data_IF_190600587152
#
_entry.id   IF_190600587152
#
_cell.length_a   1.000
_cell.length_b   1.000
_cell.length_c   1.000
_cell.angle_alpha   90.00
_cell.angle_beta   90.00
_cell.angle_gamma   90.00
#
_symmetry.space_group_name_H-M   'P 1'
#
loop_
_entity.id
_entity.type
_entity.pdbx_description
1 polymer ?
#
# COMPACT_ATOMS: atom_id res chain seq x y z
N UNK A 1 -6.43 -8.62 -3.55
CA UNK A 1 -5.05 -7.77 -3.72
C UNK A 1 -5.49 -6.63 -4.55
N UNK A 2 -6.13 -5.38 -3.81
CA UNK A 2 -6.13 -4.23 -4.14
C UNK A 2 -4.52 -3.87 -4.95
N UNK A 3 -3.78 -3.33 -4.23
CA UNK A 3 -2.48 -2.85 -5.06
C UNK A 3 -1.39 -4.00 -4.40
N UNK A 4 -1.00 -4.38 -5.99
CA UNK A 4 -0.33 -5.44 -5.74
C UNK A 4 1.46 -4.63 -5.45
N UNK A 5 2.12 -5.06 -5.00
CA UNK A 5 3.91 -4.17 -4.49
C UNK A 5 4.75 -4.84 -5.25
N UNK A 6 4.73 -5.97 -5.90
CA UNK A 6 5.83 -6.24 -6.53
C UNK A 6 6.44 -6.03 -7.70
N UNK A 7 5.00 -5.81 -8.74
CA UNK A 7 4.65 -4.97 -10.08
C UNK A 7 4.50 -4.07 -9.90
N UNK A 8 3.91 -3.15 -9.12
CA UNK A 8 3.25 -1.85 -9.43
C UNK A 8 1.46 -1.88 -9.77
N UNK A 9 1.24 -3.07 -9.49
CA UNK A 9 -0.25 -3.21 -10.55
C UNK A 9 -1.08 -2.58 -8.98
N UNK A 10 -2.44 -1.89 -9.87
CA UNK A 10 -3.42 -1.84 -9.07
C UNK A 10 -4.73 -2.53 -9.61
N UNK A 11 -5.07 -3.39 -8.47
CA UNK A 11 -6.37 -4.48 -9.38
C UNK A 11 -7.43 -3.57 -9.70
N UNK A 12 -8.61 -4.00 -10.44
CA UNK A 12 -9.62 -3.22 -10.91
C UNK A 12 -10.48 -3.67 -9.53
N UNK A 13 -10.71 -3.88 -8.43
CA UNK A 13 -11.87 -3.81 -7.35
C UNK A 13 -13.27 -3.05 -7.35
N UNK A 14 -13.24 -2.41 -8.47
CA UNK A 14 -15.29 -1.49 -8.71
C UNK A 14 -15.21 -2.40 -10.01
N UNK A 15 -14.46 -3.18 -10.62
CA UNK A 15 -14.70 -4.18 -11.87
C UNK A 15 -15.52 -5.38 -11.67
N UNK A 16 -14.07 -5.95 -10.17
CA UNK A 16 -14.50 -7.01 -9.55
C UNK A 16 -15.93 -7.19 -8.65
N UNK A 17 -16.38 -5.42 -7.91
CA UNK A 17 -17.55 -5.43 -7.46
C UNK A 17 -19.22 -5.70 -8.54
N UNK A 18 -18.20 -4.58 -9.52
CA UNK A 18 -19.58 -5.46 -10.37
C UNK A 18 -19.89 -6.64 -10.86
N UNK A 19 -19.03 -7.22 -11.37
CA UNK A 19 -19.24 -8.64 -11.58
C UNK A 19 -19.64 -9.89 -10.25
N UNK A 20 -19.52 -9.24 -9.28
CA UNK A 20 -19.73 -9.78 -7.89
C UNK A 20 -21.53 -9.45 -7.59
N UNK A 21 -22.21 -8.38 -7.86
CA UNK A 21 -23.08 -7.71 -7.43
C UNK A 21 -24.05 -9.09 -7.79
N UNK A 22 -24.96 -9.26 -6.75
CA UNK A 22 -26.45 -10.08 -7.10
C UNK A 22 -26.34 -11.70 -6.62
N UNK A 23 -24.58 -11.69 -6.38
CA UNK A 23 -23.99 -12.96 -6.33
C UNK A 23 -23.64 -13.57 -4.93
N UNK A 24 -23.94 -14.64 -4.13
CA UNK A 24 -24.01 -15.00 -2.74
C UNK A 24 -22.25 -15.24 -3.03
N UNK A 25 -21.68 -14.60 -2.87
CA UNK A 25 -20.31 -14.47 -2.60
C UNK A 25 -19.51 -13.62 -1.82
N UNK A 26 -18.98 -14.16 -0.86
CA UNK A 26 -18.39 -12.82 -0.01
C UNK A 26 -16.96 -12.75 -0.45
N UNK A 27 -17.28 -10.98 -0.48
CA UNK A 27 -15.94 -9.83 -1.66
C UNK A 27 -15.05 -9.56 0.11
N UNK A 28 -13.45 -10.52 -0.36
CA UNK A 28 -13.00 -9.76 0.43
C UNK A 28 -11.68 -8.99 -0.28
N UNK A 29 -11.29 -7.92 0.01
CA UNK A 29 -10.07 -6.71 -0.08
C UNK A 29 -9.10 -6.92 0.38
N UNK A 30 -7.98 -7.44 0.26
CA UNK A 30 -6.57 -7.04 0.69
C UNK A 30 -6.21 -6.00 0.22
N UNK A 31 -6.17 -5.05 1.09
CA UNK A 31 -5.98 -3.45 0.75
C UNK A 31 -4.76 -3.13 1.83
N UNK A 32 -3.62 -3.81 2.21
CA UNK A 32 -2.40 -3.48 3.40
C UNK A 32 -1.81 -2.44 2.34
N UNK A 33 -1.83 -2.34 1.11
CA UNK A 33 -0.58 -1.43 0.87
C UNK A 33 -0.97 0.12 -0.05
N UNK A 34 -2.70 -0.51 0.34
CA UNK A 34 -3.38 0.84 -1.00
C UNK A 34 -4.52 1.70 0.45
N UNK A 35 -4.58 1.11 1.25
CA UNK A 35 -5.95 1.77 2.33
C UNK A 35 -5.48 3.21 2.79
N UNK A 36 -5.70 4.05 2.46
CA UNK A 36 -4.95 5.62 3.37
C UNK A 36 -4.58 6.20 2.25
N UNK A 37 -4.55 5.74 1.19
CA UNK A 37 -3.79 6.87 -0.20
C UNK A 37 -4.46 6.49 -1.59
N UNK A 38 -5.02 5.28 -1.47
CA UNK A 38 -5.92 5.01 -2.88
C UNK A 38 -7.44 5.09 -2.19
N UNK A 39 -8.41 5.82 -2.36
CA UNK A 39 -9.63 5.86 -1.81
C UNK A 39 -10.16 4.33 -1.95
N UNK A 40 -11.02 4.09 -1.49
CA UNK A 40 -11.79 2.77 -1.79
C UNK A 40 -13.19 3.11 -0.80
N UNK A 41 -14.20 2.80 -1.77
CA UNK A 41 -15.61 2.78 -0.60
C UNK A 41 -16.24 1.72 -0.45
N UNK A 42 -16.04 1.46 0.35
CA UNK A 42 -16.54 -0.36 1.03
C UNK A 42 -17.92 -0.12 0.66
N UNK A 43 -18.47 0.83 1.02
CA UNK A 43 -20.50 0.58 1.00
C UNK A 43 -20.85 0.33 -0.69
N UNK A 44 -20.08 1.26 -1.49
CA UNK A 44 -20.75 1.65 -3.11
C UNK A 44 -20.08 0.12 -3.60
N UNK A 45 -18.83 -0.36 -3.07
CA UNK A 45 -18.19 -1.60 -3.29
C UNK A 45 -19.15 -2.81 -3.11
N UNK A 46 -19.65 -3.12 -1.88
CA UNK A 46 -20.09 -3.53 -1.08
C UNK A 46 -19.65 -4.84 -0.78
N UNK A 47 -18.21 -4.47 -0.04
CA UNK A 47 -17.32 -5.01 0.53
C UNK A 47 -17.66 -5.57 1.19
N UNK A 48 -17.73 -6.93 1.52
CA UNK A 48 -17.81 -7.33 3.25
C UNK A 48 -16.49 -7.77 4.11
N UNK A 49 -15.51 -7.70 3.71
CA UNK A 49 -13.84 -7.55 4.60
C UNK A 49 -13.02 -6.81 3.63
N UNK A 50 -12.54 -5.48 4.58
CA UNK A 50 -11.34 -5.07 4.13
C UNK A 50 -10.02 -5.05 5.03
N UNK A 51 -9.08 -5.77 4.33
CA UNK A 51 -7.94 -6.22 5.39
C UNK A 51 -6.68 -4.43 5.16
N UNK A 52 -6.31 -4.05 5.85
CA UNK A 52 -5.18 -3.37 5.82
C UNK A 52 -4.09 -3.64 6.92
N UNK A 53 -3.23 -2.63 7.12
CA UNK A 53 -2.18 -2.37 8.35
C UNK A 53 -1.79 -1.09 8.52
N UNK A 54 -1.14 -0.57 9.81
CA UNK A 54 -1.19 0.68 10.21
C UNK A 54 -0.03 1.17 9.14
N UNK A 55 1.43 0.69 8.95
CA UNK A 55 2.46 1.35 8.11
C UNK A 55 2.44 1.62 6.81
N UNK A 56 1.87 1.20 6.42
CA UNK A 56 1.58 2.09 4.48
C UNK A 56 1.32 2.95 4.55
N UNK A 57 0.23 3.25 3.45
CA UNK A 57 -0.32 4.72 3.12
C UNK A 57 -0.85 5.45 4.41
N UNK A 58 -1.38 5.15 5.59
CA UNK A 58 -1.80 5.40 6.36
C UNK A 58 -0.79 6.11 7.43
N UNK A 59 0.72 5.87 7.48
CA UNK A 59 1.89 6.12 7.80
C UNK A 59 2.31 6.14 9.33
N UNK A 60 1.36 5.01 9.64
CA UNK A 60 2.07 4.39 11.18
C UNK A 60 3.47 3.96 11.14
N UNK A 61 3.39 3.43 12.33
CA UNK A 61 4.66 2.22 12.50
C UNK A 61 4.17 0.95 12.14
N UNK A 62 4.98 -0.09 11.77
CA UNK A 62 4.71 -1.98 12.12
C UNK A 62 4.03 -2.44 12.99
N UNK A 63 3.30 -2.93 13.07
CA UNK A 63 3.22 -3.95 14.46
C UNK A 63 1.81 -4.62 14.62
N UNK A 64 0.72 -4.20 13.41
CA UNK A 64 -0.34 -4.56 13.54
C UNK A 64 -0.98 -4.47 12.07
N UNK A 65 -2.19 -5.03 12.21
CA UNK A 65 -2.92 -5.30 11.02
C UNK A 65 -4.76 -5.25 11.51
N UNK A 66 -5.11 -4.28 10.81
CA UNK A 66 -6.93 -4.73 10.98
C UNK A 66 -7.85 -4.78 10.19
N UNK A 67 -8.83 -5.57 10.44
CA UNK A 67 -9.76 -5.57 8.97
C UNK A 67 -11.16 -4.38 9.51
N UNK A 68 -11.62 -4.32 8.28
CA UNK A 68 -12.91 -3.46 8.14
C UNK A 68 -13.83 -4.37 7.85
N UNK A 69 -15.28 -4.72 8.21
CA UNK A 69 -16.21 -5.86 8.14
C UNK A 69 -17.35 -5.44 8.28
N UNK A 70 -18.33 -5.66 7.36
CA UNK A 70 -19.50 -5.84 7.39
C UNK A 70 -20.14 -6.55 8.87
N UNK A 71 -20.71 -6.02 9.85
CA UNK A 71 -21.31 -6.55 11.09
C UNK A 71 -21.74 -7.84 10.90
N UNK A 72 -22.56 -8.08 10.20
CA UNK A 72 -23.89 -9.40 9.58
C UNK A 72 -22.36 -10.27 9.47
N UNK A 73 -21.86 -10.14 8.19
CA UNK A 73 -20.87 -10.94 7.98
C UNK A 73 -20.13 -11.70 8.51
N UNK A 74 -19.47 -10.45 9.49
CA UNK A 74 -18.16 -10.57 10.52
C UNK A 74 -19.08 -12.02 11.70
N UNK A 75 -20.33 -11.86 12.18
CA UNK A 75 -21.23 -12.08 12.92
C UNK A 75 -21.15 -14.14 12.08
N UNK A 76 -21.65 -13.86 11.13
CA UNK A 76 -21.55 -15.08 10.11
C UNK A 76 -20.20 -15.71 10.11
N UNK A 77 -19.11 -15.71 10.76
CA UNK A 77 -17.84 -16.25 11.14
C UNK A 77 -17.46 -16.90 11.96
N UNK A 78 -18.27 -16.74 13.05
CA UNK A 78 -18.46 -18.02 14.08
C UNK A 78 -18.09 -19.26 13.96
N UNK A 79 -16.77 -19.79 14.18
CA UNK A 79 -16.69 -20.84 14.24
C UNK A 79 -15.57 -21.73 12.94
N UNK A 80 -15.75 -20.65 12.24
CA UNK A 80 -14.81 -21.03 10.58
C UNK A 80 -13.39 -20.90 11.01
N UNK A 81 -13.23 -20.06 11.84
CA UNK A 81 -11.62 -19.54 12.31
C UNK A 81 -10.59 -21.63 12.36
N UNK A 82 -10.10 -21.95 11.80
CA UNK A 82 -9.28 -22.76 12.05
C UNK A 82 -7.95 -22.42 13.02
N UNK A 83 -7.70 -20.89 13.42
CA UNK A 83 -6.48 -20.89 14.03
C UNK A 83 -6.91 -19.46 15.11
N UNK A 84 -6.24 -20.02 16.55
CA UNK A 84 -6.97 -19.27 17.57
C UNK A 84 -6.56 -17.74 17.66
N UNK A 85 -5.48 -17.59 17.10
CA UNK A 85 -4.96 -16.23 17.30
C UNK A 85 -5.52 -15.48 16.24
N UNK A 86 -6.21 -15.99 14.60
CA UNK A 86 -6.49 -15.22 14.00
C UNK A 86 -7.93 -15.20 13.69
N UNK A 87 -8.62 -15.66 14.76
CA UNK A 87 -10.42 -15.89 14.79
C UNK A 87 -10.84 -14.49 15.17
N UNK A 88 -11.32 -13.55 13.86
CA UNK A 88 -11.76 -12.10 13.81
C UNK A 88 -13.10 -12.01 14.62
N UNK A 89 -14.10 -13.01 14.56
CA UNK A 89 -15.05 -13.37 15.42
C UNK A 89 -14.80 -13.35 16.77
N UNK A 90 -14.25 -13.83 17.43
CA UNK A 90 -13.55 -14.11 18.71
C UNK A 90 -12.90 -13.00 19.85
N UNK A 91 -12.15 -12.38 18.32
CA UNK A 91 -11.57 -10.67 18.55
C UNK A 91 -12.30 -9.73 18.99
N UNK A 92 -13.28 -9.27 17.96
CA UNK A 92 -14.86 -8.40 17.90
C UNK A 92 -15.32 -9.06 19.11
N UNK A 93 -15.96 -10.32 19.65
CA UNK A 93 -16.80 -10.49 20.76
C UNK A 93 -16.12 -10.00 21.75
N UNK A 94 -14.98 -10.42 22.15
CA UNK A 94 -14.00 -9.45 22.71
C UNK A 94 -13.64 -8.57 23.41
N UNK A 95 -13.95 -7.76 22.32
CA UNK A 95 -13.81 -6.41 22.05
C UNK A 95 -14.94 -5.89 22.55
N UNK A 96 -16.23 -5.92 22.08
CA UNK A 96 -17.65 -5.63 22.04
C UNK A 96 -18.09 -6.03 23.35
N UNK A 97 -17.64 -7.20 24.22
CA UNK A 97 -18.06 -7.47 25.45
C UNK A 97 -17.65 -6.74 26.61
N UNK A 98 -15.96 -6.89 26.34
CA UNK A 98 -14.59 -5.81 27.04
C UNK A 98 -14.82 -4.07 26.59
N UNK A 99 -15.84 -3.29 26.25
CA UNK A 99 -15.73 -1.70 26.31
C UNK A 99 -14.21 -1.81 25.46
N UNK A 100 -13.77 -2.28 24.46
CA UNK A 100 -12.94 -2.21 23.22
C UNK A 100 -11.39 -2.80 23.85
N UNK A 101 -11.63 -3.74 25.03
CA UNK A 101 -10.16 -4.50 25.59
C UNK A 101 -9.91 -5.77 23.84
N UNK A 102 -8.80 -5.46 23.77
CA UNK A 102 -7.93 -6.62 22.89
C UNK A 102 -8.30 -8.28 23.41
N UNK A 103 -8.70 -9.19 22.76
CA UNK A 103 -8.73 -10.53 22.98
C UNK A 103 -6.96 -11.04 23.74
N UNK A 104 -5.83 -10.37 23.03
CA UNK A 104 -5.01 -10.79 23.55
C UNK A 104 -3.86 -9.25 24.04
N UNK A 105 -2.63 -9.08 24.17
CA UNK A 105 -1.91 -8.22 24.62
C UNK A 105 -1.74 -7.47 23.24
N UNK A 106 -2.30 -6.09 23.36
CA UNK A 106 -2.00 -5.09 22.73
C UNK A 106 -0.79 -4.30 22.08
N UNK A 107 -0.54 -4.40 21.63
CA UNK A 107 0.70 -3.67 21.28
C UNK A 107 1.06 -1.97 21.00
N UNK A 108 0.42 -1.35 22.19
CA UNK A 108 -0.55 0.21 22.57
C UNK A 108 0.43 0.71 22.07
N UNK A 109 1.98 0.91 21.83
CA UNK A 109 2.74 2.30 21.41
C UNK A 109 2.72 1.91 19.96
N UNK A 110 2.66 1.03 19.28
CA UNK A 110 1.80 1.24 17.41
C UNK A 110 -0.04 1.43 17.98
N UNK A 111 0.14 1.31 18.53
CA UNK A 111 -1.78 1.52 17.91
C UNK A 111 -1.40 3.36 18.62
N UNK A 112 -1.11 3.86 19.62
CA UNK A 112 -0.64 5.01 19.71
C UNK A 112 -0.46 5.76 18.46
N UNK A 113 0.96 5.17 18.19
CA UNK A 113 1.44 5.82 16.85
C UNK A 113 0.61 5.81 15.56
N UNK A 114 0.14 4.67 15.51
CA UNK A 114 -1.26 4.89 14.70
C UNK A 114 -2.43 5.89 14.73
N UNK A 115 -2.82 6.07 16.26
CA UNK A 115 -3.91 7.34 16.70
C UNK A 115 -2.76 8.78 15.97
N UNK A 116 -1.82 8.80 15.96
CA UNK A 116 -1.07 9.94 15.58
C UNK A 116 -1.23 10.26 14.34
N UNK A 117 -0.94 8.86 13.21
CA UNK A 117 -1.05 8.97 12.08
C UNK A 117 -2.66 9.36 11.79
N UNK A 118 -3.37 8.74 12.35
CA UNK A 118 -4.96 9.32 11.59
C UNK A 118 -5.44 10.50 12.03
N UNK A 119 -4.42 11.18 12.79
CA UNK A 119 -4.34 12.98 13.20
C UNK A 119 -4.47 13.45 12.36
N UNK A 120 -2.50 12.70 11.80
CA UNK A 120 -2.11 13.95 10.67
C UNK A 120 -2.57 13.54 8.99
N UNK A 121 -3.27 12.25 9.03
CA UNK A 121 -3.91 12.48 7.77
C UNK A 121 -5.06 13.57 7.50
N UNK A 122 -5.81 13.55 8.60
CA UNK A 122 -6.88 14.42 8.69
C UNK A 122 -6.71 15.39 8.57
N UNK A 123 -5.62 15.68 9.14
CA UNK A 123 -4.88 17.41 9.09
C UNK A 123 -4.11 17.50 7.74
N UNK A 124 -3.98 17.03 6.85
CA UNK A 124 -2.99 16.62 5.54
C UNK A 124 -4.80 16.96 4.61
N UNK A 125 -5.75 16.67 5.50
CA UNK A 125 -7.16 17.22 4.44
C UNK A 125 -7.61 15.59 4.20
N UNK A 126 -6.91 14.30 4.62
CA UNK A 126 -7.69 12.77 5.12
C UNK A 126 -7.48 12.38 3.42
N UNK A 127 -7.95 11.03 3.41
CA UNK A 127 -7.66 10.15 2.49
C UNK A 127 -7.40 10.93 0.92
N UNK A 128 -8.34 11.94 0.39
CA UNK A 128 -8.07 12.68 -0.62
C UNK A 128 -7.39 13.29 -1.17
N UNK A 129 -6.78 14.09 -0.50
CA UNK A 129 -5.51 14.82 -0.53
C UNK A 129 -4.30 14.05 -0.34
N UNK A 130 -3.98 13.10 0.59
CA UNK A 130 -3.22 12.26 0.75
C UNK A 130 -2.92 11.01 -0.76
N UNK A 131 -3.91 10.95 -1.42
CA UNK A 131 -4.29 10.10 -2.55
C UNK A 131 -3.70 11.06 -3.88
N UNK A 132 -4.06 12.62 -3.78
CA UNK A 132 -3.38 13.53 -4.71
C UNK A 132 -1.79 13.98 -4.62
N UNK A 133 -1.43 13.68 -3.70
CA UNK A 133 -0.08 14.14 -2.96
C UNK A 133 0.68 12.37 -3.68
N UNK A 134 0.24 11.33 -3.49
CA UNK A 134 0.96 10.28 -3.94
C UNK A 134 0.73 10.09 -5.53
N UNK A 135 -0.08 10.46 -6.11
CA UNK A 135 -0.49 10.50 -7.45
C UNK A 135 0.59 11.46 -8.04
N UNK A 136 0.69 12.79 -7.50
CA UNK A 136 1.98 13.84 -7.81
C UNK A 136 2.96 13.40 -8.12
N UNK A 137 3.69 12.64 -6.98
CA UNK A 137 4.84 12.37 -6.83
C UNK A 137 4.87 11.09 -7.69
N UNK A 138 3.75 10.15 -7.89
CA UNK A 138 3.94 9.35 -8.82
C UNK A 138 4.40 9.65 -10.22
N UNK A 139 3.27 10.83 -10.45
CA UNK A 139 3.55 11.20 -11.98
C UNK A 139 4.72 11.80 -12.05
N UNK A 140 5.41 13.04 -11.10
CA UNK A 140 6.89 13.31 -11.56
C UNK A 140 8.00 12.19 -11.22
N UNK A 141 8.16 11.01 -10.66
CA UNK A 141 9.00 10.13 -10.81
C UNK A 141 8.72 9.44 -11.99
N UNK A 142 7.37 9.26 -11.95
CA UNK A 142 7.22 8.27 -13.70
C UNK A 142 7.74 9.03 -15.09
N UNK A 143 7.90 10.56 -14.74
CA UNK A 143 7.91 11.18 -15.67
C UNK A 143 9.67 11.05 -16.20
N UNK A 144 10.07 11.42 -15.16
CA UNK A 144 11.40 11.77 -14.86
C UNK A 144 12.07 10.80 -14.98
N UNK A 145 11.84 9.66 -14.52
CA UNK A 145 12.43 8.02 -14.62
C UNK A 145 12.29 7.92 -16.42
N UNK A 146 11.53 8.68 -17.55
CA UNK A 146 11.37 8.31 -18.23
C UNK A 146 12.30 9.05 -18.90
N UNK A 147 12.33 10.67 -18.57
CA UNK A 147 12.98 11.56 -19.45
C UNK A 147 14.81 11.11 -18.84
N UNK A 148 15.19 10.02 -18.08
CA UNK A 148 16.30 9.09 -18.06
C UNK A 148 16.53 8.32 -18.33
N UNK A 149 15.57 7.63 -19.94
CA UNK A 149 16.11 6.85 -20.31
C UNK A 149 14.75 5.11 -19.96
N UNK A 150 14.70 4.93 -18.01
CA UNK A 150 13.93 4.09 -18.10
C UNK A 150 13.39 3.95 -18.44
N UNK A 151 12.47 2.28 -18.42
CA UNK A 151 10.79 1.88 -18.66
C UNK A 151 10.19 1.26 -17.53
N UNK A 152 9.00 1.97 -17.49
CA UNK A 152 7.80 1.04 -16.25
C UNK A 152 7.75 -0.30 -16.75
N UNK A 153 7.68 -1.02 -16.21
CA UNK A 153 7.12 -2.44 -15.98
C UNK A 153 5.74 -2.39 -16.87
N UNK A 154 4.61 -1.87 -16.27
CA UNK A 154 3.34 -1.95 -16.41
C UNK A 154 2.97 -0.59 -17.23
N UNK A 155 1.97 -0.85 -18.10
CA UNK A 155 1.26 0.29 -19.14
C UNK A 155 0.71 1.00 -17.93
N UNK A 156 0.36 2.33 -18.11
CA UNK A 156 -0.13 3.49 -16.86
C UNK A 156 -1.34 3.40 -16.50
N UNK A 157 -1.96 2.45 -17.76
CA UNK A 157 -3.25 1.81 -17.12
C UNK A 157 -3.15 1.18 -16.27
N UNK A 158 -2.92 0.35 -15.59
CA UNK A 158 -2.61 -0.38 -14.84
C UNK A 158 -1.54 -0.27 -13.35
N UNK A 159 -0.73 1.18 -13.55
CA UNK A 159 0.10 1.34 -12.28
C UNK A 159 -0.83 1.92 -11.39
N UNK A 160 -0.06 1.51 -9.79
CA UNK A 160 -0.81 2.41 -8.80
C UNK A 160 -0.19 3.41 -8.41
N UNK A 161 -0.52 4.38 -8.08
CA UNK A 161 0.60 5.59 -7.47
C UNK A 161 0.97 5.38 -6.13
N UNK A 162 1.40 3.99 -5.76
CA UNK A 162 2.35 3.91 -4.74
C UNK A 162 3.73 3.25 -4.68
N UNK A 163 3.82 2.81 -6.08
CA UNK A 163 5.02 2.13 -5.92
C UNK A 163 5.55 1.90 -7.69
N UNK A 164 6.27 2.00 -8.17
CA UNK A 164 6.80 1.76 -9.50
C UNK A 164 7.80 0.80 -9.82
N UNK A 165 7.59 0.07 -10.72
CA UNK A 165 8.53 -1.13 -11.08
C UNK A 165 8.91 -0.41 -12.04
N UNK A 166 10.63 -0.56 -12.51
CA UNK A 166 11.56 0.01 -13.87
C UNK A 166 12.28 -1.27 -13.79
N UNK A 167 11.89 -1.25 -15.61
CA UNK A 167 12.73 -2.25 -15.86
C UNK A 167 14.51 -1.62 -16.26
N UNK A 168 15.55 -2.75 -15.79
CA UNK A 168 16.89 -2.21 -16.13
C UNK A 168 17.12 -1.75 -17.62
N UNK A 169 17.89 -0.61 -17.39
CA UNK A 169 17.91 -0.26 -18.71
C UNK A 169 18.70 -1.13 -19.81
N UNK A 170 19.67 -1.24 -19.30
CA UNK A 170 20.33 -2.27 -20.38
C UNK A 170 21.15 -3.61 -19.93
N UNK A 171 21.26 -4.75 -20.48
CA UNK A 171 21.50 -5.57 -19.82
C UNK A 171 23.03 -6.44 -19.18
N UNK A 172 23.45 -4.82 -18.81
CA UNK A 172 25.37 -4.83 -18.12
C UNK A 172 24.83 -3.79 -16.94
N UNK A 173 23.72 -3.35 -16.69
CA UNK A 173 23.11 -2.80 -15.07
C UNK A 173 23.31 -3.20 -14.37
N UNK A 174 23.83 -2.52 -13.44
CA UNK A 174 24.51 -3.20 -11.89
C UNK A 174 23.47 -2.50 -10.74
N UNK A 175 22.38 -3.12 -10.78
CA UNK A 175 21.24 -2.36 -9.74
C UNK A 175 22.42 -3.12 -8.32
N UNK A 176 23.22 -3.32 -8.61
CA UNK A 176 24.03 -2.78 -6.77
C UNK A 176 24.64 -1.84 -6.29
N UNK A 177 25.65 -1.61 -7.74
CA UNK A 177 26.68 0.11 -8.07
C UNK A 177 25.47 0.95 -7.86
N UNK A 178 24.19 0.93 -8.90
CA UNK A 178 22.99 1.76 -8.43
C UNK A 178 22.75 2.31 -7.56
N UNK A 179 22.23 0.75 -6.33
CA UNK A 179 21.63 1.20 -4.99
C UNK A 179 22.70 1.97 -4.08
N UNK A 180 24.06 1.57 -4.34
CA UNK A 180 25.53 1.99 -3.63
C UNK A 180 25.41 3.33 -3.09
N UNK A 181 25.13 4.02 -4.72
CA UNK A 181 25.50 5.48 -5.11
C UNK A 181 24.23 5.80 -4.31
N UNK A 182 22.80 5.27 -4.78
CA UNK A 182 22.04 6.30 -4.47
C UNK A 182 21.75 6.45 -3.15
N UNK A 183 21.96 5.38 -2.09
CA UNK A 183 22.01 5.36 -0.57
C UNK A 183 23.40 6.43 0.08
N UNK A 184 24.48 5.92 -1.04
CA UNK A 184 25.05 7.24 -0.25
C UNK A 184 24.86 8.72 -0.68
N UNK A 185 23.80 8.92 -1.35
CA UNK A 185 22.88 10.37 -1.94
C UNK A 185 21.97 10.39 -0.72
N UNK A 186 21.53 9.43 0.25
CA UNK A 186 20.40 9.73 1.07
C UNK A 186 18.97 9.03 0.51
N UNK A 187 19.03 7.99 -0.38
CA UNK A 187 18.14 7.64 -1.27
C UNK A 187 18.28 5.64 -1.14
N UNK A 188 17.02 5.32 -0.68
CA UNK A 188 17.18 4.08 -0.37
C UNK A 188 16.08 3.35 -1.15
N UNK A 189 16.05 2.48 -2.43
CA UNK A 189 14.93 1.67 -3.04
C UNK A 189 15.33 0.16 -3.18
N UNK A 190 14.46 -0.63 -3.64
CA UNK A 190 14.21 -1.34 -3.55
C UNK A 190 14.40 -2.51 -4.97
N UNK A 191 15.48 -3.81 -4.44
CA UNK A 191 15.49 -4.73 -5.51
C UNK A 191 14.22 -4.83 -6.33
N UNK A 192 13.98 -5.75 -7.77
CA UNK A 192 12.56 -6.33 -7.89
C UNK A 192 12.82 -8.02 -7.27
N UNK A 193 11.50 -7.91 -7.95
CA UNK A 193 11.26 -9.42 -7.02
C UNK A 193 10.09 -10.50 -8.02
N UNK A 194 10.53 -9.52 -9.25
CA UNK A 194 9.81 -10.74 -10.46
C UNK A 194 10.93 -11.74 -11.21
N UNK A 195 10.45 -13.29 -11.43
CA UNK A 195 11.82 -13.47 -12.01
C UNK A 195 11.83 -13.86 -13.79
N UNK A 196 10.69 -12.63 -14.04
CA UNK A 196 10.54 -13.19 -15.90
C UNK A 196 11.47 -11.60 -16.25
N UNK A 197 11.85 -10.61 -15.26
CA UNK A 197 12.29 -9.33 -16.11
C UNK A 197 13.67 -9.05 -15.19
N UNK A 198 14.32 -8.26 -15.02
CA UNK A 198 15.46 -7.66 -14.51
C UNK A 198 14.74 -6.24 -13.93
N UNK A 199 14.47 -5.92 -12.71
CA UNK A 199 13.45 -5.16 -12.66
C UNK A 199 14.24 -4.36 -11.14
N UNK A 200 14.05 -3.23 -10.58
CA UNK A 200 14.00 -2.88 -9.30
C UNK A 200 12.88 -1.95 -9.22
N UNK A 201 12.77 -1.27 -8.04
CA UNK A 201 11.59 -0.66 -7.61
C UNK A 201 11.89 0.67 -6.95
N UNK A 202 10.75 1.51 -7.35
CA UNK A 202 10.70 2.88 -6.07
C UNK A 202 9.45 2.99 -5.62
N UNK A 203 9.49 3.19 -4.51
CA UNK A 203 7.97 3.73 -3.42
C UNK A 203 8.30 5.08 -3.45
N UNK A 204 7.03 5.62 -3.60
CA UNK A 204 6.54 7.35 -3.64
C UNK A 204 5.60 7.62 -2.19
N UNK A 205 5.43 6.65 -1.09
CA UNK A 205 4.67 6.83 -0.19
C UNK A 205 5.39 7.38 1.14
N UNK A 206 4.62 7.83 2.01
CA UNK A 206 5.42 7.67 3.25
C UNK A 206 5.09 9.70 3.34
N UNK A 207 5.82 10.33 4.09
CA UNK A 207 6.30 11.71 4.55
C UNK A 207 7.01 12.43 3.40
N UNK A 208 6.83 12.48 2.07
CA UNK A 208 7.72 12.27 1.01
C UNK A 208 6.45 13.03 -0.32
N UNK A 209 7.04 14.33 -0.44
CA UNK A 209 6.27 15.34 -1.33
C UNK A 209 6.96 15.29 -2.73
N UNK A 210 5.98 16.18 -3.53
CA UNK A 210 7.22 16.14 -4.87
C UNK A 210 8.85 16.20 -5.43
N UNK A 211 8.81 17.45 -4.42
CA UNK A 211 10.34 17.75 -4.33
C UNK A 211 11.24 16.71 -3.50
N UNK A 212 10.87 15.90 -3.10
CA UNK A 212 12.07 14.42 -2.70
C UNK A 212 12.05 13.73 -3.87
N UNK A 213 10.83 13.94 -5.03
CA UNK A 213 11.23 12.65 -6.00
C UNK A 213 12.12 13.87 -6.84
N UNK A 214 12.00 14.81 -7.05
CA UNK A 214 12.81 15.85 -8.16
C UNK A 214 13.96 15.65 -7.17
N UNK A 215 14.66 15.64 -6.07
CA UNK A 215 15.90 15.42 -5.28
C UNK A 215 16.80 14.17 -5.96
N UNK A 216 15.42 12.95 -5.81
CA UNK A 216 15.98 11.68 -6.23
C UNK A 216 16.04 11.45 -7.92
N UNK A 217 15.29 12.35 -8.70
CA UNK A 217 15.82 12.13 -10.24
C UNK A 217 16.81 13.33 -10.20
N UNK A 218 17.66 14.13 -9.47
CA UNK A 218 18.98 14.78 -9.77
C UNK A 218 19.93 13.89 -9.31
N UNK A 219 19.79 13.14 -7.63
CA UNK A 219 20.75 12.03 -7.85
C UNK A 219 20.83 10.98 -8.57
N UNK A 220 19.93 10.51 -9.44
CA UNK A 220 19.91 9.54 -10.70
C UNK A 220 20.73 10.10 -11.90
N UNK A 221 20.77 11.63 -12.07
CA UNK A 221 21.02 11.75 -12.80
C UNK A 221 22.92 12.36 -12.37
N UNK A 222 22.91 12.11 -11.55
CA UNK A 222 24.31 12.68 -10.98
C UNK A 222 25.25 11.25 -10.91
N UNK A 223 24.99 9.96 -11.18
CA UNK A 223 25.36 8.60 -11.03
C UNK A 223 25.22 8.14 -12.53
N UNK A 224 26.37 7.09 -12.27
CA UNK A 224 26.86 6.07 -13.46
C UNK A 224 26.19 4.67 -13.16
N UNK A 225 25.54 4.64 -14.51
CA UNK A 225 24.60 3.40 -14.27
C UNK A 225 24.45 2.84 -15.94
#
# INVERSE_FOLDING_TARGET
>A
VHSETTTGLLNPIEEVAEVLKGRNITFIVDAMSSFGGVPIDMKKLDIDFLVSSANKCIQGVPGFGFIIAKKDKLIATKGNARSLSLDIYAQWETMEKGGGKWRFTSPTHVVHAFYQAMKELNEEGGIVARSERYKQNHCTLVDGMRALGFKTLLPDASQGPIITSFLYPTADFDFHSFYDQLKAKGFVIYPGKISDADTFRIGNIGDIFPDDMEALLQAIRSISY
#
